data_IF_253725620157
#
_entry.id   IF_253725620157
#
_cell.length_a   1.000
_cell.length_b   1.000
_cell.length_c   1.000
_cell.angle_alpha   90.00
_cell.angle_beta   90.00
_cell.angle_gamma   90.00
#
_symmetry.space_group_name_H-M   'P 1'
#
loop_
_entity.id
_entity.type
_entity.pdbx_description
1 polymer ?
#
# COMPACT_ATOMS: atom_id res chain seq x y z
N UNK A 1 -20.47 63.80 35.04
CA UNK A 1 -20.84 63.37 33.13
C UNK A 1 -19.70 61.91 33.03
N UNK A 2 -19.32 61.40 33.98
CA UNK A 2 -18.36 60.00 33.79
C UNK A 2 -18.93 58.97 33.51
N UNK A 3 -20.06 58.92 34.10
CA UNK A 3 -20.53 56.89 34.11
C UNK A 3 -21.34 56.88 32.44
N UNK A 4 -21.37 57.56 31.29
CA UNK A 4 -21.69 57.31 30.69
C UNK A 4 -20.87 56.94 29.78
N UNK A 5 -19.81 57.17 29.59
CA UNK A 5 -18.24 57.35 28.57
C UNK A 5 -18.14 56.16 29.66
N UNK A 6 -17.73 55.60 30.74
CA UNK A 6 -17.31 54.01 31.13
C UNK A 6 -18.42 52.82 30.73
N UNK A 7 -19.76 53.26 30.80
CA UNK A 7 -20.60 51.90 30.26
C UNK A 7 -20.64 51.51 28.72
N UNK A 8 -20.59 53.03 27.60
CA UNK A 8 -19.49 53.00 26.26
C UNK A 8 -18.51 51.90 26.03
N UNK A 9 -17.43 52.34 27.34
CA UNK A 9 -16.12 51.71 26.97
C UNK A 9 -16.40 50.03 27.29
N UNK A 10 -17.09 49.92 28.54
CA UNK A 10 -17.59 48.44 29.00
C UNK A 10 -17.77 47.40 27.64
N UNK A 11 -19.09 48.26 26.77
CA UNK A 11 -19.68 47.58 25.71
C UNK A 11 -19.00 47.06 24.55
N UNK A 12 -18.29 48.12 24.35
CA UNK A 12 -17.21 47.85 22.91
C UNK A 12 -15.86 46.91 23.19
N UNK A 13 -15.83 46.36 24.97
CA UNK A 13 -14.59 45.38 25.13
C UNK A 13 -15.66 44.08 25.19
N UNK A 14 -16.64 44.16 25.49
CA UNK A 14 -17.30 42.96 25.56
C UNK A 14 -17.80 42.65 23.67
N UNK A 15 -17.94 43.60 23.31
CA UNK A 15 -18.28 43.06 21.47
C UNK A 15 -16.32 42.26 21.22
N UNK A 16 -15.75 43.48 21.57
CA UNK A 16 -14.17 42.38 20.82
C UNK A 16 -13.68 41.27 21.34
N UNK A 17 -14.14 41.33 22.90
CA UNK A 17 -14.11 39.63 23.39
C UNK A 17 -14.64 38.45 22.75
N UNK A 18 -15.96 38.72 21.87
CA UNK A 18 -16.53 38.06 21.65
C UNK A 18 -16.30 37.31 20.18
N UNK A 19 -15.14 38.11 19.33
CA UNK A 19 -14.50 37.86 18.32
C UNK A 19 -13.68 36.90 18.42
N UNK A 20 -13.16 36.35 19.60
CA UNK A 20 -11.85 35.58 19.75
C UNK A 20 -11.85 34.11 19.43
N UNK A 21 -13.22 34.11 20.01
CA UNK A 21 -13.98 32.40 20.40
C UNK A 21 -14.31 32.00 19.14
N UNK A 22 -13.56 31.65 17.97
CA UNK A 22 -13.50 30.47 17.20
C UNK A 22 -13.51 29.49 17.76
N UNK A 23 -14.57 28.66 17.99
CA UNK A 23 -14.40 27.28 18.70
C UNK A 23 -13.40 26.74 18.51
N UNK A 24 -11.86 26.46 18.61
CA UNK A 24 -11.24 25.24 18.38
C UNK A 24 -11.94 23.76 18.11
N UNK A 25 -12.83 23.74 17.37
CA UNK A 25 -13.05 22.21 16.86
C UNK A 25 -12.08 21.46 16.53
N UNK A 26 -11.70 20.94 17.69
CA UNK A 26 -10.77 19.82 17.86
C UNK A 26 -11.07 18.83 17.41
N UNK A 27 -10.29 18.83 15.56
CA UNK A 27 -10.68 18.23 14.92
C UNK A 27 -9.86 17.13 15.44
N UNK A 28 -10.82 16.11 15.88
CA UNK A 28 -10.45 14.62 16.15
C UNK A 28 -9.40 13.76 15.29
N UNK A 29 -8.06 14.14 15.60
CA UNK A 29 -6.53 13.84 14.86
C UNK A 29 -6.65 11.84 14.85
N UNK A 30 -6.69 11.33 14.25
CA UNK A 30 -6.54 9.91 14.17
C UNK A 30 -5.12 9.80 13.35
N UNK A 31 -4.43 8.86 14.22
CA UNK A 31 -3.16 7.85 14.01
C UNK A 31 -3.47 6.56 12.86
N UNK A 32 -3.10 6.70 11.91
CA UNK A 32 -3.25 5.33 11.13
C UNK A 32 -1.86 4.88 10.94
N UNK A 33 -1.78 3.67 11.19
CA UNK A 33 -0.48 2.54 10.30
C UNK A 33 -0.50 2.06 9.43
N UNK A 34 0.47 2.15 8.40
CA UNK A 34 0.89 1.46 7.54
C UNK A 34 1.48 0.76 7.54
N UNK A 35 1.61 -0.34 7.13
CA UNK A 35 2.80 -1.44 6.86
C UNK A 35 3.18 -1.57 5.76
N UNK A 36 4.52 -1.95 5.47
CA UNK A 36 4.62 -2.53 4.12
C UNK A 36 5.45 -3.81 4.42
N UNK A 37 5.49 -4.34 2.74
CA UNK A 37 6.35 -5.14 2.19
C UNK A 37 7.33 -4.94 2.06
N UNK A 38 8.12 -3.99 2.05
CA UNK A 38 9.40 -3.29 1.60
C UNK A 38 10.22 -2.45 2.68
N UNK A 39 11.34 -2.77 2.29
CA UNK A 39 12.42 -2.10 3.39
C UNK A 39 12.64 -0.37 3.25
N UNK A 40 12.52 0.03 4.02
CA UNK A 40 12.65 1.50 4.21
C UNK A 40 13.36 2.30 2.93
N UNK A 41 12.83 3.05 2.70
CA UNK A 41 13.40 4.10 1.14
C UNK A 41 13.79 2.93 0.29
N UNK A 42 13.22 1.97 0.15
CA UNK A 42 13.29 1.48 -1.15
C UNK A 42 12.97 2.06 -2.76
N UNK A 43 13.84 2.03 -3.30
CA UNK A 43 12.88 2.69 -4.93
C UNK A 43 12.04 1.96 -5.90
N UNK A 44 11.46 3.22 -5.72
CA UNK A 44 9.83 2.59 -6.17
C UNK A 44 9.14 2.34 -4.88
N UNK A 45 8.59 1.35 -5.00
CA UNK A 45 7.45 0.63 -4.01
C UNK A 45 7.92 1.45 -2.44
N UNK A 46 8.81 1.68 -2.07
CA UNK A 46 9.22 2.16 -0.45
C UNK A 46 9.01 3.38 -0.47
N UNK A 47 9.39 3.98 -1.27
CA UNK A 47 9.42 5.52 -1.69
C UNK A 47 7.81 6.00 -2.16
N UNK A 48 7.42 5.20 -2.93
CA UNK A 48 5.95 5.56 -2.89
C UNK A 48 4.92 4.93 -1.97
N UNK A 49 5.05 4.32 -1.17
CA UNK A 49 4.13 3.57 0.33
C UNK A 49 4.48 5.44 1.06
N UNK A 50 5.62 5.73 1.19
CA UNK A 50 5.83 7.24 1.64
C UNK A 50 5.06 7.55 1.15
N UNK A 51 5.12 8.60 0.32
CA UNK A 51 4.49 10.01 -0.48
C UNK A 51 3.16 9.55 -0.55
N UNK A 52 2.38 8.54 -0.65
CA UNK A 52 0.87 8.39 -0.34
C UNK A 52 0.66 8.31 1.33
N UNK A 53 1.40 7.77 2.27
CA UNK A 53 1.45 8.47 3.24
C UNK A 53 1.05 9.66 3.66
N UNK A 54 2.12 10.67 3.35
CA UNK A 54 2.05 11.77 3.33
C UNK A 54 0.93 12.76 2.50
N UNK A 55 0.77 12.04 1.47
CA UNK A 55 -0.72 12.32 0.84
C UNK A 55 -2.08 12.45 1.65
N UNK A 56 -2.04 11.50 1.79
CA UNK A 56 -3.15 11.06 2.45
C UNK A 56 -3.70 11.72 3.81
N UNK A 57 -1.88 12.46 4.44
CA UNK A 57 -1.99 12.89 6.00
C UNK A 57 -2.55 14.49 5.06
N UNK A 58 -1.95 14.87 4.49
CA UNK A 58 -2.13 16.66 3.58
C UNK A 58 -3.15 16.62 2.83
N UNK A 59 -3.70 15.58 2.15
CA UNK A 59 -5.25 15.60 1.79
C UNK A 59 -6.32 15.76 2.81
N UNK A 60 -6.61 14.91 3.91
CA UNK A 60 -7.00 14.86 5.12
C UNK A 60 -6.96 16.35 6.17
N UNK A 61 -5.86 16.92 5.79
CA UNK A 61 -5.68 18.54 6.21
C UNK A 61 -5.34 18.22 7.81
N UNK A 62 -4.51 17.13 7.83
CA UNK A 62 -3.87 16.40 9.21
C UNK A 62 -4.98 16.10 9.86
N UNK A 63 -6.22 15.69 9.58
CA UNK A 63 -7.20 14.83 10.41
C UNK A 63 -6.56 13.56 10.01
N UNK A 64 -6.07 12.90 9.51
CA UNK A 64 -5.29 11.62 9.49
C UNK A 64 -3.99 11.70 9.35
N UNK A 65 -3.28 11.15 10.26
CA UNK A 65 -1.68 11.31 10.56
C UNK A 65 -1.16 9.74 10.16
N UNK A 66 -0.54 9.35 8.87
CA UNK A 66 -0.34 8.34 8.48
C UNK A 66 1.24 8.00 9.05
N UNK A 67 1.34 6.79 9.61
CA UNK A 67 3.07 6.50 10.28
C UNK A 67 3.25 5.46 9.21
N UNK A 68 4.02 5.82 8.36
CA UNK A 68 4.74 4.13 7.58
C UNK A 68 5.35 3.42 8.44
N UNK A 69 5.76 2.53 8.40
CA UNK A 69 6.01 1.31 9.21
C UNK A 69 6.99 0.21 8.19
N UNK A 70 8.24 0.41 7.88
CA UNK A 70 8.52 -1.21 7.08
C UNK A 70 8.70 -2.29 7.44
N UNK A 71 8.92 -3.11 6.24
CA UNK A 71 9.17 -4.41 6.78
C UNK A 71 9.95 -4.76 7.73
N UNK A 72 8.84 -5.63 8.62
CA UNK A 72 9.78 -5.80 9.98
C UNK A 72 9.65 -5.08 11.21
N UNK A 73 9.10 -4.27 10.97
CA UNK A 73 9.19 -2.96 12.05
C UNK A 73 7.73 -3.61 13.05
N UNK A 74 6.97 -3.85 12.63
CA UNK A 74 5.37 -4.02 13.14
C UNK A 74 5.27 -5.85 13.01
N UNK A 75 5.78 -5.97 11.33
CA UNK A 75 5.22 -7.33 10.78
C UNK A 75 6.30 -7.99 9.87
N UNK A 76 6.83 -8.77 9.77
CA UNK A 76 6.94 -9.23 8.43
C UNK A 76 6.59 -8.73 7.34
N UNK A 77 7.67 -8.59 5.73
CA UNK A 77 6.84 -8.13 4.80
C UNK A 77 5.26 -8.82 4.07
N UNK A 78 5.23 -10.21 4.26
CA UNK A 78 4.26 -10.83 4.23
C UNK A 78 2.84 -10.90 4.79
N UNK A 79 3.07 -10.65 6.13
CA UNK A 79 2.26 -10.58 6.94
C UNK A 79 1.50 -9.38 6.86
N UNK A 80 1.88 -8.33 6.16
CA UNK A 80 1.01 -6.69 6.17
C UNK A 80 -0.28 -6.98 6.01
N UNK A 81 -0.99 -8.25 5.04
CA UNK A 81 -2.10 -8.61 4.91
C UNK A 81 -2.79 -8.49 6.12
N UNK A 82 -2.59 -9.77 6.99
CA UNK A 82 -3.14 -10.38 7.79
C UNK A 82 -3.26 -8.88 9.22
N UNK A 83 -2.03 -8.64 9.65
CA UNK A 83 -2.30 -7.13 10.18
C UNK A 83 -3.15 -6.24 9.72
N UNK A 84 -3.62 -5.85 8.77
CA UNK A 84 -5.06 -5.22 8.45
C UNK A 84 -6.19 -5.95 8.03
N UNK A 85 -6.04 -7.22 7.74
CA UNK A 85 -7.63 -7.87 8.10
C UNK A 85 -7.76 -7.93 9.69
N UNK A 86 -7.13 -8.09 10.37
CA UNK A 86 -6.94 -8.50 11.96
C UNK A 86 -7.33 -7.22 12.16
N UNK A 87 -6.99 -5.81 12.00
CA UNK A 87 -7.08 -4.94 12.43
C UNK A 87 -5.76 -4.48 13.33
N UNK A 88 -4.33 -4.86 13.71
CA UNK A 88 -3.14 -4.49 13.87
C UNK A 88 -2.89 -3.18 13.66
N UNK A 89 -3.04 -2.63 12.41
CA UNK A 89 -2.65 -1.34 11.37
C UNK A 89 -3.76 -1.36 10.23
N UNK A 90 -4.22 -0.01 9.73
CA UNK A 90 -5.18 0.35 9.14
C UNK A 90 -5.02 0.59 7.77
N UNK A 91 -3.58 0.48 7.23
CA UNK A 91 -3.51 0.06 5.89
C UNK A 91 -2.06 -0.19 5.75
N UNK A 92 -1.97 -0.96 4.30
CA UNK A 92 -1.02 -1.40 4.27
C UNK A 92 -0.43 -1.55 2.33
N UNK A 93 1.15 -1.67 2.25
CA UNK A 93 1.53 -1.48 1.09
C UNK A 93 1.85 -2.29 0.51
N UNK A 94 1.58 -3.46 -0.53
CA UNK A 94 2.66 -4.54 -0.91
C UNK A 94 1.69 -4.85 -2.26
N UNK A 95 2.19 -5.97 -2.59
CA UNK A 95 1.52 -6.64 -4.07
C UNK A 95 0.89 -7.59 -3.72
N UNK A 96 -0.32 -8.14 -4.52
CA UNK A 96 -0.90 -9.26 -4.44
C UNK A 96 -0.08 -10.60 -4.69
N UNK A 97 0.49 -10.96 -5.38
CA UNK A 97 1.74 -11.60 -5.52
C UNK A 97 2.08 -12.83 -4.04
N UNK A 98 1.73 -12.51 -3.15
CA UNK A 98 2.50 -13.05 -1.99
C UNK A 98 1.39 -13.88 -1.36
N UNK A 99 -0.01 -13.48 -1.43
CA UNK A 99 -1.55 -13.88 -0.78
C UNK A 99 -1.60 -15.31 -2.01
N UNK A 100 -1.56 -15.46 -2.50
CA UNK A 100 -1.79 -16.86 -3.36
C UNK A 100 -2.28 -17.88 -2.39
N UNK A 101 -2.00 -18.36 -1.53
CA UNK A 101 -2.05 -19.39 -0.56
C UNK A 101 -3.70 -19.08 0.14
N UNK A 102 -4.26 -17.40 0.11
CA UNK A 102 -5.63 -17.18 0.88
C UNK A 102 -6.74 -17.21 -0.44
N UNK A 103 -6.29 -17.12 -1.43
CA UNK A 103 -6.57 -16.71 -2.42
C UNK A 103 -6.20 -17.27 -3.81
N UNK A 104 -6.14 -18.26 -5.06
CA UNK A 104 -5.66 -17.99 -6.17
C UNK A 104 -6.31 -16.41 -7.08
N UNK A 105 -7.02 -16.76 -6.84
CA UNK A 105 -8.52 -14.85 -7.38
C UNK A 105 -7.16 -13.95 -7.22
N UNK A 106 -6.47 -13.52 -5.93
CA UNK A 106 -5.72 -12.65 -5.64
C UNK A 106 -4.63 -12.35 -6.53
N UNK A 107 -4.18 -13.19 -7.02
CA UNK A 107 -3.06 -13.39 -7.93
C UNK A 107 -3.12 -12.23 -9.00
N UNK A 108 -4.64 -12.98 -9.97
CA UNK A 108 -4.75 -12.18 -11.24
C UNK A 108 -4.65 -10.08 -10.93
N UNK A 109 -4.69 -9.90 -9.69
CA UNK A 109 -4.41 -8.41 -9.65
C UNK A 109 -2.91 -7.88 -9.54
N UNK A 110 -2.27 -9.02 -9.38
CA UNK A 110 -0.55 -8.82 -9.44
C UNK A 110 0.06 -8.63 -10.70
N UNK A 111 1.33 -9.05 -10.60
CA UNK A 111 2.22 -9.50 -11.90
C UNK A 111 1.93 -10.80 -12.52
N UNK A 112 1.28 -11.13 -13.77
CA UNK A 112 1.39 -12.20 -14.49
C UNK A 112 1.95 -11.86 -15.69
N UNK A 113 2.56 -13.48 -16.02
CA UNK A 113 3.24 -14.05 -16.75
C UNK A 113 2.69 -13.43 -18.32
N UNK A 114 3.11 -13.24 -19.21
CA UNK A 114 2.41 -12.22 -20.68
C UNK A 114 0.91 -11.59 -20.04
N UNK A 115 0.98 -11.12 -18.81
CA UNK A 115 -0.71 -10.65 -18.30
C UNK A 115 -0.14 -8.74 -19.08
N UNK A 116 -1.11 -8.03 -18.98
CA UNK A 116 -2.03 -6.39 -19.28
C UNK A 116 -0.60 -5.92 -18.41
N UNK A 117 0.01 -4.86 -19.55
CA UNK A 117 0.77 -4.26 -19.48
C UNK A 117 -0.04 -2.76 -18.17
N UNK A 118 0.96 -2.31 -17.34
CA UNK A 118 0.56 -1.18 -16.32
C UNK A 118 -0.69 -0.33 -16.72
N UNK A 119 -0.52 0.36 -18.07
CA UNK A 119 -1.61 1.28 -19.01
C UNK A 119 -3.12 0.38 -18.48
N UNK A 120 -2.75 -0.78 -19.37
CA UNK A 120 -4.19 -1.79 -19.93
C UNK A 120 -4.35 -2.28 -18.75
N UNK A 121 -3.98 -2.69 -17.12
CA UNK A 121 -4.10 -3.08 -16.00
C UNK A 121 -4.90 -1.95 -15.12
N UNK A 122 -4.47 -0.58 -15.24
CA UNK A 122 -4.85 0.39 -15.11
C UNK A 122 -6.08 0.84 -15.75
N UNK A 123 -6.28 0.83 -17.12
CA UNK A 123 -7.76 1.19 -17.77
C UNK A 123 -8.75 0.21 -17.56
N UNK A 124 -8.43 -1.48 -17.18
CA UNK A 124 -8.98 -2.35 -16.69
C UNK A 124 -10.03 -2.30 -15.40
N UNK A 125 -8.96 -1.87 -14.27
CA UNK A 125 -9.41 -1.85 -13.30
C UNK A 125 -10.12 -0.39 -13.12
N UNK A 126 -10.08 0.47 -13.85
CA UNK A 126 -10.89 1.79 -13.60
C UNK A 126 -12.33 1.70 -14.52
N UNK A 127 -12.67 1.14 -16.02
CA UNK A 127 -13.12 1.22 -16.75
C UNK A 127 -13.65 -0.45 -17.24
N UNK A 128 -13.13 -1.21 -16.70
CA UNK A 128 -13.24 -2.99 -16.97
C UNK A 128 -13.56 -3.34 -16.12
N UNK A 129 -14.18 -2.90 -14.85
CA UNK A 129 -15.00 -3.76 -14.24
C UNK A 129 -13.70 -4.69 -13.19
N UNK A 130 -12.86 -4.36 -13.45
CA UNK A 130 -11.60 -4.67 -12.47
C UNK A 130 -11.32 -4.67 -10.72
N UNK A 131 -11.69 -2.90 -10.68
CA UNK A 131 -12.18 -2.82 -9.26
C UNK A 131 -13.19 -3.40 -8.99
N UNK A 132 -14.21 -3.42 -9.51
CA UNK A 132 -15.73 -4.58 -8.89
C UNK A 132 -15.07 -5.76 -8.21
N UNK A 133 -14.31 -6.46 -9.26
CA UNK A 133 -13.69 -7.61 -8.72
C UNK A 133 -13.03 -8.05 -7.92
N UNK A 134 -12.30 -6.79 -7.30
CA UNK A 134 -10.49 -6.50 -6.81
C UNK A 134 -11.34 -6.47 -4.92
N UNK A 135 -12.48 -5.73 -5.47
CA UNK A 135 -13.37 -5.00 -4.19
C UNK A 135 -14.14 -6.66 -3.53
N UNK A 136 -14.84 -7.12 -4.30
CA UNK A 136 -15.34 -8.72 -3.99
C UNK A 136 -14.63 -9.60 -3.86
N UNK A 137 -13.25 -9.89 -4.19
CA UNK A 137 -11.94 -10.74 -3.72
C UNK A 137 -11.52 -10.57 -2.15
N UNK A 138 -11.41 -9.41 -1.76
CA UNK A 138 -10.88 -8.71 -0.88
C UNK A 138 -11.46 -8.62 -0.01
N UNK A 139 -12.78 -7.82 0.11
CA UNK A 139 -13.50 -8.08 1.05
C UNK A 139 -14.17 -8.77 1.66
N UNK A 140 -14.41 -10.37 1.65
CA UNK A 140 -14.12 -11.13 2.04
C UNK A 140 -12.86 -11.79 3.50
N UNK A 141 -12.15 -10.86 3.50
CA UNK A 141 -10.77 -10.31 4.73
C UNK A 141 -11.53 -9.20 5.64
N UNK A 142 -12.32 -8.26 5.04
CA UNK A 142 -12.56 -7.43 5.62
C UNK A 142 -11.52 -6.20 5.05
N UNK A 143 -11.04 -6.39 3.72
CA UNK A 143 -9.99 -5.31 3.40
C UNK A 143 -10.59 -4.50 2.04
N UNK A 144 -10.17 -3.82 1.84
CA UNK A 144 -10.57 -2.91 0.15
C UNK A 144 -9.06 -2.46 -0.05
N UNK A 145 -9.40 -2.97 -1.63
CA UNK A 145 -8.15 -2.90 -2.11
C UNK A 145 -7.97 -1.47 -3.11
N UNK A 146 -6.74 -1.25 -3.08
CA UNK A 146 -6.44 -0.17 -4.46
C UNK A 146 -5.47 -0.05 -4.98
N UNK A 147 -5.38 0.23 -5.77
CA UNK A 147 -4.25 0.39 -7.13
C UNK A 147 -3.21 1.51 -6.50
N UNK A 148 -2.24 1.67 -6.05
CA UNK A 148 -1.24 2.48 -5.96
C UNK A 148 0.08 2.86 -6.27
N UNK A 149 0.35 1.79 -7.08
CA UNK A 149 1.44 2.12 -8.05
C UNK A 149 1.77 0.87 -9.22
N UNK A 150 2.77 0.63 -9.69
CA UNK A 150 3.19 0.32 -11.08
C UNK A 150 4.79 -0.14 -10.85
N UNK A 151 5.66 -1.36 -10.77
CA UNK A 151 7.07 -1.71 -11.04
C UNK A 151 7.19 -1.32 -12.81
N UNK A 152 5.78 -1.43 -13.59
CA UNK A 152 6.72 -1.54 -14.75
C UNK A 152 6.46 -2.73 -15.45
N UNK A 153 7.06 -3.23 -16.59
CA UNK A 153 7.19 -4.64 -17.41
C UNK A 153 8.30 -5.31 -16.33
N UNK A 154 8.57 -6.81 -16.24
CA UNK A 154 9.93 -7.16 -15.53
C UNK A 154 10.50 -8.20 -16.64
N UNK A 155 11.77 -8.13 -16.74
CA UNK A 155 12.53 -9.22 -17.32
C UNK A 155 11.68 -10.68 -16.22
N UNK A 156 12.03 -11.44 -16.91
CA UNK A 156 11.69 -12.73 -16.40
C UNK A 156 12.86 -13.51 -15.14
N UNK A 157 14.05 -12.95 -15.20
CA UNK A 157 15.39 -13.17 -13.97
C UNK A 157 16.78 -12.71 -14.46
N UNK A 158 17.33 -13.00 -13.81
CA UNK A 158 18.71 -12.71 -13.68
C UNK A 158 19.46 -13.99 -13.73
N UNK A 159 20.08 -14.48 -14.55
CA UNK A 159 20.86 -16.16 -14.73
C UNK A 159 22.05 -15.79 -14.72
N UNK A 160 23.16 -16.60 -14.09
CA UNK A 160 24.19 -16.77 -13.96
C UNK A 160 24.90 -17.62 -15.18
N UNK A 161 24.20 -18.28 -16.14
CA UNK A 161 24.27 -18.78 -17.71
C UNK A 161 23.02 -18.28 -18.71
N UNK A 162 23.57 -18.15 -19.88
CA UNK A 162 22.51 -18.50 -20.73
C UNK A 162 21.45 -19.52 -20.84
N UNK A 163 20.20 -19.18 -21.17
CA UNK A 163 18.97 -20.01 -20.87
C UNK A 163 18.55 -20.15 -23.01
N UNK A 164 19.31 -20.88 -23.23
CA UNK A 164 18.80 -21.29 -24.36
C UNK A 164 17.25 -21.90 -24.88
N UNK A 165 16.89 -22.93 -24.09
CA UNK A 165 15.88 -23.98 -23.87
C UNK A 165 15.32 -23.73 -22.64
N UNK A 166 14.29 -24.33 -22.69
CA UNK A 166 13.44 -25.24 -21.55
C UNK A 166 14.05 -25.91 -20.89
N UNK A 167 14.68 -26.94 -21.22
CA UNK A 167 15.47 -28.10 -20.59
C UNK A 167 16.56 -27.12 -19.39
N UNK A 168 16.99 -26.22 -19.96
CA UNK A 168 18.45 -25.53 -18.98
C UNK A 168 17.90 -24.99 -17.79
N UNK A 169 16.26 -25.06 -18.04
CA UNK A 169 15.44 -24.56 -16.89
C UNK A 169 15.44 -25.51 -15.54
N UNK A 170 15.55 -26.72 -16.51
CA UNK A 170 15.80 -27.66 -15.29
C UNK A 170 16.45 -28.01 -13.50
N UNK A 171 15.94 -27.96 -12.48
CA UNK A 171 16.85 -28.12 -11.50
C UNK A 171 17.23 -26.48 -11.05
N UNK A 172 17.40 -25.56 -11.99
CA UNK A 172 17.32 -24.07 -11.71
C UNK A 172 16.79 -23.43 -10.35
N UNK A 173 17.58 -23.29 -9.25
CA UNK A 173 17.06 -22.39 -8.27
C UNK A 173 16.30 -20.89 -8.55
N UNK A 174 15.27 -20.76 -8.69
CA UNK A 174 14.77 -20.10 -9.01
C UNK A 174 13.96 -19.02 -7.95
N UNK A 175 14.15 -17.16 -7.60
CA UNK A 175 13.44 -16.62 -6.74
C UNK A 175 12.49 -15.97 -7.36
N UNK A 176 10.82 -16.52 -7.19
CA UNK A 176 9.91 -16.05 -8.02
C UNK A 176 8.66 -15.77 -6.71
N UNK A 177 7.61 -14.63 -7.88
CA UNK A 177 6.57 -15.19 -6.77
C UNK A 177 5.01 -15.19 -6.95
N UNK A 178 3.95 -15.53 -6.60
CA UNK A 178 2.75 -15.89 -7.41
C UNK A 178 2.30 -16.75 -8.42
N UNK A 179 1.90 -16.39 -9.81
CA UNK A 179 1.79 -17.49 -10.78
C UNK A 179 2.60 -17.79 -11.62
N UNK A 180 3.94 -16.42 -11.66
CA UNK A 180 5.46 -16.74 -11.83
C UNK A 180 6.11 -18.18 -11.22
N UNK A 181 6.16 -18.30 -9.86
CA UNK A 181 6.24 -19.58 -9.20
C UNK A 181 5.68 -21.06 -9.51
N UNK A 182 4.56 -20.90 -9.85
CA UNK A 182 3.49 -21.81 -10.28
C UNK A 182 4.22 -22.44 -11.44
N UNK A 183 3.99 -21.37 -12.57
CA UNK A 183 4.83 -21.82 -14.12
C UNK A 183 6.36 -22.19 -14.09
N UNK A 184 7.11 -21.13 -12.93
CA UNK A 184 8.96 -21.92 -12.92
C UNK A 184 8.31 -23.23 -12.37
N UNK A 185 7.66 -23.81 -11.17
CA UNK A 185 7.95 -25.22 -11.06
C UNK A 185 7.37 -26.24 -11.47
N UNK A 186 6.40 -25.64 -12.60
CA UNK A 186 5.60 -26.50 -13.52
C UNK A 186 6.82 -26.97 -14.79
N UNK A 187 7.93 -25.99 -15.07
CA UNK A 187 8.71 -25.90 -16.03
C UNK A 187 10.11 -26.70 -15.17
N UNK A 188 9.85 -27.08 -14.13
CA UNK A 188 10.78 -27.86 -13.33
C UNK A 188 12.15 -27.08 -13.02
N UNK A 189 12.01 -25.62 -12.52
CA UNK A 189 12.71 -25.26 -11.73
C UNK A 189 12.45 -25.54 -10.30
N UNK A 190 13.46 -25.26 -9.31
CA UNK A 190 13.60 -25.03 -7.64
C UNK A 190 12.93 -23.67 -7.80
N UNK A 191 11.53 -23.55 -7.55
CA UNK A 191 10.97 -22.06 -7.44
C UNK A 191 10.98 -22.31 -6.15
N UNK A 192 11.16 -20.62 -5.57
CA UNK A 192 11.17 -20.67 -4.27
C UNK A 192 10.56 -18.96 -3.80
N UNK A 193 9.81 -18.97 -2.83
CA UNK A 193 8.59 -17.99 -2.90
C UNK A 193 9.31 -16.90 -1.38
N UNK A 194 10.24 -15.93 -1.35
CA UNK A 194 10.74 -15.03 -0.47
C UNK A 194 10.68 -13.47 -0.30
N UNK A 195 10.19 -12.91 0.32
CA UNK A 195 10.54 -11.66 0.51
C UNK A 195 11.52 -10.81 -0.18
N UNK A 196 11.79 -9.63 -0.58
CA UNK A 196 13.17 -8.81 -0.64
C UNK A 196 14.22 -9.23 -0.23
N UNK A 197 14.29 -8.42 0.89
CA UNK A 197 15.25 -8.41 2.19
C UNK A 197 16.40 -9.47 1.67
N UNK A 198 15.97 -11.18 1.95
CA UNK A 198 16.66 -12.23 2.07
C UNK A 198 17.14 -12.13 0.88
N UNK A 199 16.98 -12.19 -0.48
CA UNK A 199 17.71 -12.49 -1.77
C UNK A 199 19.13 -11.39 -1.74
N UNK A 200 18.98 -10.91 -1.31
CA UNK A 200 20.94 -10.17 -0.65
C UNK A 200 21.73 -10.82 0.41
N UNK A 201 21.59 -11.44 0.53
CA UNK A 201 22.16 -12.38 1.84
C UNK A 201 22.41 -13.69 1.14
#
# INVERSE_FOLDING_TARGET
MQRRKFLKAGVAGAAAAATLATPAIAQDKREWKMVTAWPKNLPGPGVAAQLLADRITTLSGGRIEVKLYAAGEIVPGPDVFDAVSEGTAELYHAVPAYWGSKSKGILLFGSQPFGLRADEQFGWMQHGGGQALYDEMYGRFGVKPFLCGNSGPQWAGWFRNEINSVEDLKGLKFRTTGLASEMATKMGMAAEAMGGPPMFQ
#
